data_IF_544849537978
#
_entry.id   IF_544849537978
#
_cell.length_a   1.000
_cell.length_b   1.000
_cell.length_c   1.000
_cell.angle_alpha   90.00
_cell.angle_beta   90.00
_cell.angle_gamma   90.00
#
_symmetry.space_group_name_H-M   'P 1'
#
loop_
_entity.id
_entity.type
_entity.pdbx_description
1 polymer ?
#
# COMPACT_ATOMS: atom_id res chain seq x y z
N UNK A 1 -15.87 -11.40 18.34
CA UNK A 1 -16.19 -10.35 19.83
C UNK A 1 -15.86 -9.33 18.65
N UNK A 2 -16.59 -8.22 18.55
CA UNK A 2 -16.83 -7.02 17.68
C UNK A 2 -15.95 -5.56 18.78
N UNK A 3 -15.00 -4.99 18.39
CA UNK A 3 -14.55 -3.66 19.20
C UNK A 3 -16.17 -2.77 19.49
N UNK A 4 -15.79 -2.61 20.40
CA UNK A 4 -17.38 -1.45 20.67
C UNK A 4 -17.11 0.13 20.19
N UNK A 5 -18.10 0.39 19.97
CA UNK A 5 -18.05 1.48 18.91
C UNK A 5 -17.66 2.83 19.72
N UNK A 6 -17.90 2.99 21.26
CA UNK A 6 -17.70 4.11 21.68
C UNK A 6 -15.99 3.95 21.97
N UNK A 7 -15.56 2.81 22.71
CA UNK A 7 -13.97 2.54 23.01
C UNK A 7 -13.24 2.86 21.70
N UNK A 8 -13.35 2.60 20.33
CA UNK A 8 -12.92 2.87 19.30
C UNK A 8 -12.95 4.38 18.82
N UNK A 9 -14.10 5.18 19.26
CA UNK A 9 -14.72 6.51 18.79
C UNK A 9 -13.73 7.26 19.91
N UNK A 10 -13.42 7.10 21.12
CA UNK A 10 -12.68 7.50 22.19
C UNK A 10 -11.44 7.47 21.84
N UNK A 11 -10.49 6.19 21.25
CA UNK A 11 -9.48 6.60 20.93
C UNK A 11 -9.39 7.28 19.60
N UNK A 12 -9.90 7.49 18.44
CA UNK A 12 -10.10 8.65 17.41
C UNK A 12 -9.80 9.26 18.30
N UNK A 13 -10.98 10.06 18.35
CA UNK A 13 -11.15 11.64 19.37
C UNK A 13 -10.00 12.32 19.70
N UNK A 14 -8.88 11.12 20.35
CA UNK A 14 -8.15 11.31 21.43
C UNK A 14 -6.65 11.40 20.55
N UNK A 15 -6.26 10.63 19.74
CA UNK A 15 -5.23 9.95 19.12
C UNK A 15 -5.17 10.80 17.24
N UNK A 16 -6.45 10.99 16.68
CA UNK A 16 -6.66 11.28 15.14
C UNK A 16 -6.77 12.55 15.14
N UNK A 17 -5.74 13.51 14.42
CA UNK A 17 -6.27 15.33 13.64
C UNK A 17 -7.29 15.25 13.38
N UNK A 18 -8.19 16.12 13.52
CA UNK A 18 -9.11 16.85 12.48
C UNK A 18 -8.62 16.71 11.25
N UNK A 19 -9.48 16.50 10.20
CA UNK A 19 -9.61 15.99 8.79
C UNK A 19 -8.25 15.37 8.61
N UNK A 20 -7.84 14.48 9.31
CA UNK A 20 -6.93 13.60 8.94
C UNK A 20 -7.75 12.49 8.58
N UNK A 21 -7.50 11.65 7.19
CA UNK A 21 -7.92 10.28 6.75
C UNK A 21 -7.63 9.34 7.94
N UNK A 22 -8.71 8.47 8.30
CA UNK A 22 -8.58 7.25 8.52
C UNK A 22 -9.04 6.22 7.78
N UNK A 23 -8.56 5.26 7.66
CA UNK A 23 -8.45 3.98 7.12
C UNK A 23 -8.40 2.59 7.96
N UNK A 24 -9.67 2.05 7.77
CA UNK A 24 -9.75 0.56 8.15
C UNK A 24 -9.58 -0.42 7.78
N UNK A 25 -8.55 -1.70 8.52
CA UNK A 25 -8.32 -2.56 6.82
C UNK A 25 -8.82 -3.95 7.00
N UNK A 26 -9.85 -3.77 6.04
CA UNK A 26 -10.65 -5.05 6.14
C UNK A 26 -11.26 -5.66 4.73
N UNK A 27 -10.99 -7.14 4.63
CA UNK A 27 -11.24 -7.47 3.26
C UNK A 27 -12.40 -7.26 2.93
N UNK A 28 -13.58 -6.66 3.55
CA UNK A 28 -14.54 -6.13 2.47
C UNK A 28 -14.58 -4.93 2.04
N UNK A 29 -13.49 -4.20 2.36
CA UNK A 29 -13.31 -2.65 2.28
C UNK A 29 -12.55 -2.70 0.48
N UNK A 30 -12.78 -1.13 0.04
CA UNK A 30 -12.52 -0.98 -1.09
C UNK A 30 -11.18 -1.41 -1.41
N UNK A 31 -10.64 -1.93 -2.62
CA UNK A 31 -9.20 -2.24 -2.91
C UNK A 31 -7.44 -1.34 -2.77
N UNK A 32 -6.99 -1.55 -1.54
CA UNK A 32 -6.02 -0.53 -2.03
C UNK A 32 -5.01 -1.01 -3.11
N UNK A 33 -4.54 0.40 -3.74
CA UNK A 33 -3.75 0.35 -4.83
C UNK A 33 -2.41 1.22 -5.45
N UNK A 34 -1.90 1.16 -6.29
CA UNK A 34 -0.55 2.13 -6.26
C UNK A 34 -1.09 3.62 -6.52
N UNK A 35 -2.38 3.25 -6.95
CA UNK A 35 -2.72 4.94 -6.85
C UNK A 35 -3.54 5.65 -5.99
N UNK A 36 -3.91 5.04 -5.01
CA UNK A 36 -4.11 5.08 -3.64
C UNK A 36 -2.45 5.33 -2.95
N UNK A 37 -1.66 4.50 -2.54
CA UNK A 37 -0.66 4.64 -2.22
C UNK A 37 0.03 6.25 -2.79
N UNK A 38 -0.01 6.22 -4.17
CA UNK A 38 0.52 7.65 -4.44
C UNK A 38 -0.21 8.98 -3.50
N UNK A 39 -1.57 8.76 -3.90
CA UNK A 39 -2.34 9.96 -3.21
C UNK A 39 -2.29 10.06 -1.74
N UNK A 40 -1.53 8.84 -0.75
CA UNK A 40 -1.35 8.96 0.12
C UNK A 40 0.24 9.51 0.54
N UNK A 41 0.96 9.32 -0.14
CA UNK A 41 2.06 9.58 0.13
C UNK A 41 2.27 11.21 0.37
N UNK A 42 1.17 11.64 -0.53
CA UNK A 42 1.39 13.01 -0.22
C UNK A 42 0.61 13.98 0.28
N UNK A 43 -0.40 13.15 1.76
CA UNK A 43 -0.97 13.08 2.37
C UNK A 43 -0.05 13.94 3.76
N UNK A 44 -0.11 14.70 4.38
CA UNK A 44 0.58 15.16 5.65
C UNK A 44 0.74 14.23 6.74
N UNK A 45 -0.57 13.67 7.40
CA UNK A 45 -1.19 12.33 7.79
C UNK A 45 -1.76 11.74 7.46
N UNK A 46 -1.90 10.44 7.92
CA UNK A 46 -3.42 9.11 7.67
C UNK A 46 -3.28 8.34 8.98
N UNK A 47 -4.20 8.36 9.24
CA UNK A 47 -4.62 7.00 10.49
C UNK A 47 -4.79 5.47 10.42
N UNK A 48 -4.09 4.40 10.43
CA UNK A 48 -4.88 3.40 10.10
C UNK A 48 -5.23 2.31 11.76
N UNK A 49 -6.97 1.16 11.32
CA UNK A 49 -7.04 0.80 12.64
C UNK A 49 -7.15 -0.72 12.01
N UNK A 50 -6.19 -1.55 12.86
CA UNK A 50 -5.68 -2.46 12.90
C UNK A 50 -6.77 -3.21 13.93
N UNK A 51 -7.74 -4.03 13.33
CA UNK A 51 -8.85 -4.51 13.62
C UNK A 51 -7.85 -6.19 14.51
N UNK A 52 -8.87 -6.56 15.06
CA UNK A 52 -8.33 -7.85 15.76
C UNK A 52 -10.24 -8.74 15.40
N UNK A 53 -9.93 -10.16 15.95
CA UNK A 53 -11.34 -11.09 15.61
C UNK A 53 -12.23 -10.58 14.97
N UNK A 54 -13.27 -10.32 14.91
CA UNK A 54 -14.29 -10.39 14.19
C UNK A 54 -14.73 -8.79 13.78
N UNK A 55 -14.08 -7.96 14.04
CA UNK A 55 -14.06 -6.47 13.17
C UNK A 55 -14.66 -5.51 14.15
N UNK A 56 -15.01 -4.42 13.84
CA UNK A 56 -15.53 -3.14 14.69
C UNK A 56 -16.93 -3.09 14.39
N UNK A 57 -17.69 -2.36 15.51
CA UNK A 57 -19.05 -1.99 14.91
C UNK A 57 -19.03 -1.08 13.96
N UNK A 58 -20.46 -1.29 13.11
CA UNK A 58 -20.55 -0.37 11.77
C UNK A 58 -20.52 1.15 12.07
N UNK A 59 -21.25 1.08 13.52
CA UNK A 59 -21.72 2.77 13.27
C UNK A 59 -20.98 3.51 13.25
N UNK A 60 -19.06 3.43 14.08
CA UNK A 60 -18.48 4.13 14.04
C UNK A 60 -17.90 4.11 12.85
N UNK A 61 -17.89 3.55 12.11
CA UNK A 61 -17.04 3.26 10.47
C UNK A 61 -17.65 4.60 10.22
N UNK A 62 -18.95 5.24 10.09
CA UNK A 62 -20.13 6.25 9.18
C UNK A 62 -19.82 7.38 10.26
N UNK A 63 -20.06 7.25 11.33
CA UNK A 63 -19.88 8.31 12.10
C UNK A 63 -18.32 9.34 12.68
N UNK A 64 -17.37 8.35 12.08
CA UNK A 64 -15.78 8.86 12.05
C UNK A 64 -15.49 9.13 10.95
N UNK A 65 -16.15 8.90 9.35
CA UNK A 65 -15.86 9.19 8.21
C UNK A 65 -14.70 7.92 7.96
N UNK A 66 -15.04 6.93 8.35
CA UNK A 66 -13.29 5.75 8.39
C UNK A 66 -13.76 5.18 6.81
N UNK A 67 -13.01 4.87 6.09
CA UNK A 67 -12.45 4.38 4.86
C UNK A 67 -12.42 3.17 4.98
N UNK A 68 -12.49 2.00 4.95
CA UNK A 68 -12.65 0.55 4.47
C UNK A 68 -11.40 0.34 3.37
N UNK A 69 -10.08 -0.36 3.63
CA UNK A 69 -9.15 -0.71 2.30
C UNK A 69 -9.61 -2.22 2.74
N UNK A 70 -8.80 -2.80 1.52
CA UNK A 70 -8.64 -4.17 1.84
C UNK A 70 -7.25 -4.17 0.87
N UNK A 71 -6.34 -5.00 1.36
CA UNK A 71 -4.63 -5.47 0.40
C UNK A 71 -4.93 -6.89 0.14
N UNK A 72 -6.00 -7.68 0.05
CA UNK A 72 -6.81 -9.12 -1.14
C UNK A 72 -7.74 -9.84 -0.53
N UNK A 73 -7.84 -10.53 -1.11
CA UNK A 73 -9.04 -11.49 -0.88
C UNK A 73 -9.13 -12.49 -0.34
N UNK A 74 -8.16 -12.21 1.08
CA UNK A 74 -8.14 -13.23 1.98
C UNK A 74 -8.28 -12.10 3.44
N UNK A 75 -8.18 -13.34 4.87
CA UNK A 75 -8.81 -13.13 6.30
C UNK A 75 -7.00 -13.29 6.96
N UNK A 76 -7.00 -12.18 7.55
CA UNK A 76 -5.48 -12.11 8.14
C UNK A 76 -5.91 -12.39 9.62
N UNK A 77 -5.04 -12.90 10.86
CA UNK A 77 -5.32 -12.84 11.99
C UNK A 77 -5.98 -11.61 12.70
N UNK A 78 -4.97 -10.51 12.02
CA UNK A 78 -4.97 -9.12 12.57
C UNK A 78 -4.86 -8.16 11.09
N UNK A 79 -5.37 -6.55 11.71
CA UNK A 79 -4.80 -5.36 10.95
C UNK A 79 -3.69 -5.41 10.80
N UNK A 80 -2.48 -5.43 11.85
CA UNK A 80 -1.30 -5.49 11.94
C UNK A 80 -0.04 -5.35 10.54
N UNK A 81 -0.72 -6.54 9.75
CA UNK A 81 0.21 -7.19 8.88
C UNK A 81 -0.34 -5.84 7.31
N UNK A 82 -1.70 -6.30 7.73
CA UNK A 82 -2.24 -5.37 6.15
C UNK A 82 -1.72 -3.81 6.59
N UNK A 83 -1.80 -3.13 7.87
CA UNK A 83 -1.30 -2.43 7.57
C UNK A 83 0.62 -1.74 7.33
N UNK A 84 1.14 -3.11 7.73
CA UNK A 84 2.48 -2.62 7.50
C UNK A 84 2.97 -3.25 5.83
N UNK A 85 2.02 -3.65 4.87
CA UNK A 85 1.99 -3.60 3.22
C UNK A 85 0.97 -2.11 2.79
N UNK A 86 0.57 -1.64 3.75
CA UNK A 86 0.04 -0.34 3.50
C UNK A 86 1.11 0.76 3.36
N UNK A 87 1.74 0.59 4.36
CA UNK A 87 2.75 1.78 4.92
C UNK A 87 4.16 1.58 4.01
N UNK A 88 4.40 0.28 3.47
CA UNK A 88 5.52 0.20 2.93
C UNK A 88 5.59 0.45 1.50
N UNK A 89 4.06 0.35 1.05
CA UNK A 89 3.79 0.78 -0.30
C UNK A 89 3.81 2.59 -0.31
N UNK A 90 3.74 3.11 0.88
CA UNK A 90 2.97 4.82 0.90
C UNK A 90 4.15 5.11 1.22
N UNK A 91 5.69 4.73 2.03
CA UNK A 91 6.49 5.20 2.37
C UNK A 91 7.89 5.26 1.17
N UNK A 92 7.79 4.35 0.65
CA UNK A 92 8.42 3.95 0.04
C UNK A 92 8.57 5.03 -1.66
N UNK A 93 7.36 5.36 -1.74
CA UNK A 93 7.39 6.56 -2.79
C UNK A 93 7.76 7.89 -2.08
N UNK A 94 7.80 8.44 -0.52
CA UNK A 94 8.23 9.60 -0.02
C UNK A 94 10.00 10.10 -0.53
N UNK A 95 10.30 11.25 -0.93
CA UNK A 95 10.98 12.09 -1.21
C UNK A 95 12.57 11.51 -0.30
N UNK A 96 13.33 11.01 -0.74
CA UNK A 96 14.50 10.50 -0.19
C UNK A 96 14.98 9.13 0.50
N UNK A 97 13.89 8.56 0.73
CA UNK A 97 13.33 6.62 1.18
C UNK A 97 14.42 6.15 0.45
N UNK A 98 14.11 6.03 -0.82
CA UNK A 98 14.53 4.95 -2.34
C UNK A 98 16.24 5.53 -2.45
N UNK A 99 16.49 6.30 -2.25
CA UNK A 99 17.89 7.15 -2.04
C UNK A 99 18.00 7.55 -3.38
N UNK A 100 16.79 7.29 -4.69
CA UNK A 100 16.92 7.85 -5.82
C UNK A 100 15.11 7.62 -6.17
N UNK A 101 14.86 8.85 -6.66
CA UNK A 101 13.74 9.53 -7.03
C UNK A 101 12.93 8.85 -8.12
N UNK A 102 13.95 8.34 -9.30
CA UNK A 102 13.81 8.09 -10.67
C UNK A 102 13.15 6.26 -10.44
N UNK A 103 13.62 5.52 -9.42
CA UNK A 103 13.46 4.17 -8.70
C UNK A 103 11.83 3.73 -8.64
N UNK A 104 11.34 5.10 -8.31
CA UNK A 104 10.08 4.85 -7.67
C UNK A 104 8.83 4.73 -8.91
N UNK A 105 9.73 5.56 -9.71
CA UNK A 105 8.48 6.37 -10.87
C UNK A 105 8.97 5.34 -12.26
N UNK A 106 9.43 4.36 -12.18
CA UNK A 106 9.84 3.62 -13.07
C UNK A 106 9.40 2.04 -12.74
N UNK A 107 8.67 1.86 -11.22
CA UNK A 107 8.20 0.55 -10.59
C UNK A 107 6.93 0.37 -11.63
N UNK A 108 6.38 -1.47 -11.50
CA UNK A 108 4.89 -1.59 -11.52
C UNK A 108 4.21 -1.13 -11.24
N UNK A 109 3.37 -0.81 -12.18
CA UNK A 109 2.21 0.32 -11.89
C UNK A 109 2.04 1.43 -11.74
N UNK A 110 3.11 1.72 -12.41
CA UNK A 110 3.38 3.21 -12.46
C UNK A 110 2.79 3.63 -13.51
N UNK A 111 1.57 4.49 -14.09
CA UNK A 111 0.96 4.88 -14.96
C UNK A 111 -0.13 3.45 -15.50
N UNK A 112 -0.51 2.66 -14.48
CA UNK A 112 -1.23 1.22 -14.87
C UNK A 112 -0.77 0.94 -15.39
N UNK A 113 0.52 0.92 -15.99
CA UNK A 113 1.23 -0.03 -16.19
C UNK A 113 2.19 -1.00 -15.78
N UNK A 114 2.50 -2.36 -15.83
CA UNK A 114 3.23 -3.33 -15.21
C UNK A 114 4.99 -3.07 -15.78
N UNK A 115 5.81 -3.35 -14.63
CA UNK A 115 7.11 -3.15 -15.42
C UNK A 115 7.32 -4.50 -16.13
N UNK A 116 8.33 -4.17 -17.28
CA UNK A 116 8.80 -4.90 -18.04
C UNK A 116 9.74 -5.73 -17.57
N UNK A 117 9.83 -7.38 -18.39
CA UNK A 117 10.76 -8.53 -17.71
C UNK A 117 12.09 -8.18 -17.10
N UNK A 118 12.83 -8.19 -16.78
CA UNK A 118 14.25 -8.18 -15.84
C UNK A 118 15.54 -9.13 -16.67
N UNK A 119 16.30 -8.59 -16.72
CA UNK A 119 17.53 -9.63 -16.55
C UNK A 119 18.62 -8.96 -16.56
N UNK A 120 19.87 -10.42 -16.04
CA UNK A 120 21.10 -9.76 -15.46
C UNK A 120 22.13 -10.78 -15.53
N UNK A 121 23.36 -10.83 -15.37
CA UNK A 121 24.21 -11.63 -15.73
C UNK A 121 23.45 -12.98 -15.35
N UNK A 122 24.27 -14.13 -16.07
CA UNK A 122 25.14 -14.01 -16.84
C UNK A 122 23.93 -14.00 -18.38
N UNK A 123 24.93 -13.55 -19.59
CA UNK A 123 23.49 -13.72 -21.12
C UNK A 123 22.79 -14.53 -21.24
N UNK A 124 23.61 -15.89 -21.12
CA UNK A 124 23.03 -17.06 -21.38
C UNK A 124 22.73 -17.97 -20.16
N UNK A 125 21.81 -18.27 -19.35
CA UNK A 125 22.00 -18.90 -18.42
C UNK A 125 20.71 -20.34 -18.65
N UNK A 126 21.65 -21.42 -18.36
CA UNK A 126 20.36 -22.86 -19.05
C UNK A 126 19.53 -22.91 -20.11
N UNK A 127 20.49 -22.36 -20.81
CA UNK A 127 19.85 -22.54 -22.79
C UNK A 127 19.22 -21.23 -23.13
N UNK A 128 18.96 -20.53 -21.72
CA UNK A 128 18.17 -19.11 -21.99
C UNK A 128 18.89 -17.76 -22.46
N UNK A 129 18.89 -16.97 -22.88
CA UNK A 129 19.42 -15.83 -23.62
C UNK A 129 18.59 -14.70 -23.34
N UNK A 130 19.28 -13.54 -22.85
CA UNK A 130 18.56 -12.45 -22.65
C UNK A 130 18.32 -11.60 -23.86
N UNK A 131 16.67 -11.23 -23.95
CA UNK A 131 16.78 -11.08 -25.33
C UNK A 131 17.16 -9.98 -26.07
N UNK A 132 17.82 -9.91 -27.48
CA UNK A 132 18.49 -9.04 -28.21
C UNK A 132 18.26 -7.64 -28.01
N UNK A 133 17.28 -7.17 -28.21
CA UNK A 133 16.74 -5.68 -28.35
C UNK A 133 17.05 -5.04 -27.03
N UNK A 134 17.13 -6.00 -25.98
CA UNK A 134 17.80 -5.68 -24.59
C UNK A 134 19.39 -5.14 -24.52
N UNK A 135 20.18 -6.16 -25.22
CA UNK A 135 21.98 -6.48 -25.40
C UNK A 135 21.96 -5.26 -26.23
N UNK A 136 20.96 -4.63 -27.48
CA UNK A 136 21.39 -3.10 -28.47
C UNK A 136 21.25 -2.36 -27.70
N UNK A 137 20.18 -2.22 -26.77
CA UNK A 137 19.90 -1.03 -25.82
C UNK A 137 21.03 -0.41 -24.95
N UNK A 138 21.94 -1.47 -24.49
CA UNK A 138 23.38 -1.15 -23.62
C UNK A 138 24.24 -0.64 -24.81
N UNK A 139 24.32 -1.25 -25.54
CA UNK A 139 25.56 -0.57 -26.43
C UNK A 139 25.13 1.02 -26.69
N UNK A 140 23.71 1.50 -26.77
CA UNK A 140 23.67 2.74 -26.93
C UNK A 140 23.69 3.58 -25.92
N UNK A 141 23.56 2.98 -24.53
CA UNK A 141 24.20 3.87 -23.17
C UNK A 141 25.60 4.03 -23.14
#
# INVERSE_FOLDING_TARGET
>A
MLLKPDVLANSIDNNVKKGERIFYLSPKGKKFDQKLAQDLSKENSFSLICGHFEGVDERVLSTRNIEEISIGDYVLSGGETAALVVLDSVLRLLPGVLGNDKSASDETFENGLLEYPQYTKPQIWEEKSVPEVLLLSLIHI
#
